data_IF_927346740164
#
_entry.id   IF_927346740164
#
_cell.length_a   1.000
_cell.length_b   1.000
_cell.length_c   1.000
_cell.angle_alpha   90.00
_cell.angle_beta   90.00
_cell.angle_gamma   90.00
#
_symmetry.space_group_name_H-M   'P 1'
#
loop_
_entity.id
_entity.type
_entity.pdbx_description
1 polymer ?
#
# COMPACT_ATOMS: atom_id res chain seq x y z
N UNK A 1 7.32 -19.51 -19.01
CA UNK A 1 6.22 -19.65 -19.21
C UNK A 1 6.09 -20.38 -18.10
N UNK A 2 5.14 -20.88 -17.36
CA UNK A 2 4.74 -21.64 -16.13
C UNK A 2 4.37 -23.29 -16.23
N UNK A 3 4.83 -23.90 -16.08
CA UNK A 3 4.31 -25.37 -16.63
C UNK A 3 3.13 -25.51 -15.93
N UNK A 4 2.21 -26.25 -16.56
CA UNK A 4 1.43 -26.41 -15.79
C UNK A 4 1.25 -27.29 -14.81
N UNK A 5 0.65 -27.60 -13.66
CA UNK A 5 0.53 -28.43 -12.71
C UNK A 5 -0.67 -29.87 -13.33
N UNK A 6 -0.41 -30.88 -12.81
CA UNK A 6 -1.42 -32.32 -13.03
C UNK A 6 -2.89 -31.39 -12.76
N UNK A 7 -3.09 -31.08 -11.84
CA UNK A 7 -4.41 -30.17 -11.43
C UNK A 7 -5.08 -29.27 -12.30
N UNK A 8 -3.99 -28.63 -12.88
CA UNK A 8 -4.08 -27.62 -13.75
C UNK A 8 -3.91 -27.43 -15.15
N UNK A 9 -3.92 -28.64 -15.56
CA UNK A 9 -3.27 -29.36 -16.95
C UNK A 9 -4.05 -29.58 -18.08
N UNK A 10 -5.85 -29.71 -17.63
CA UNK A 10 -6.84 -29.65 -18.25
C UNK A 10 -7.10 -28.20 -18.85
N UNK A 11 -6.49 -27.03 -17.72
CA UNK A 11 -7.03 -26.10 -18.40
C UNK A 11 -6.96 -25.27 -19.63
N UNK A 12 -7.03 -25.44 -20.63
CA UNK A 12 -7.60 -24.92 -22.34
C UNK A 12 -6.41 -23.47 -22.59
N UNK A 13 -6.73 -22.66 -23.18
CA UNK A 13 -6.27 -21.08 -23.73
C UNK A 13 -7.33 -20.42 -23.39
N UNK A 14 -8.63 -21.34 -23.59
CA UNK A 14 -9.90 -20.47 -23.36
C UNK A 14 -10.39 -20.48 -21.67
N UNK A 15 -10.07 -21.19 -21.23
CA UNK A 15 -10.19 -20.85 -19.62
C UNK A 15 -9.36 -19.94 -18.77
N UNK A 16 -8.04 -20.50 -19.63
CA UNK A 16 -6.65 -19.22 -19.10
C UNK A 16 -7.26 -17.44 -19.81
N UNK A 17 -7.54 -17.65 -20.94
CA UNK A 17 -8.11 -15.98 -21.22
C UNK A 17 -9.78 -15.76 -20.09
N UNK A 18 -9.95 -16.63 -20.21
CA UNK A 18 -11.34 -16.54 -19.00
C UNK A 18 -11.02 -16.01 -17.44
N UNK A 19 -9.77 -16.68 -17.24
CA UNK A 19 -9.37 -16.18 -15.74
C UNK A 19 -8.23 -15.01 -15.72
N UNK A 20 -7.64 -14.62 -17.18
CA UNK A 20 -7.30 -13.63 -17.14
C UNK A 20 -7.97 -12.22 -17.32
N UNK A 21 -9.68 -12.10 -17.62
CA UNK A 21 -10.20 -11.16 -18.03
C UNK A 21 -11.13 -10.94 -16.39
N UNK A 22 -11.46 -12.22 -15.53
CA UNK A 22 -11.13 -12.04 -14.12
C UNK A 22 -10.46 -11.29 -13.59
N UNK A 23 -8.99 -11.05 -14.03
CA UNK A 23 -8.29 -10.17 -12.82
C UNK A 23 -7.08 -10.81 -12.76
N UNK A 24 -7.06 -12.27 -12.79
CA UNK A 24 -6.11 -13.55 -12.22
C UNK A 24 -5.30 -13.78 -13.38
N UNK A 25 -4.14 -13.92 -13.49
CA UNK A 25 -2.65 -14.15 -13.65
C UNK A 25 -2.28 -15.43 -13.35
N UNK A 26 -1.60 -16.19 -14.18
CA UNK A 26 -0.76 -17.30 -13.88
C UNK A 26 0.25 -16.77 -13.03
N UNK A 27 0.35 -18.04 -12.31
CA UNK A 27 1.79 -18.16 -11.41
C UNK A 27 2.79 -19.01 -12.38
N UNK A 28 3.79 -18.74 -11.59
CA UNK A 28 4.99 -19.80 -11.88
C UNK A 28 5.11 -20.36 -10.61
N UNK A 29 5.68 -22.25 -10.98
CA UNK A 29 5.62 -22.97 -9.61
C UNK A 29 6.65 -22.40 -8.99
N UNK A 30 7.67 -21.60 -8.36
CA UNK A 30 8.41 -20.99 -7.89
C UNK A 30 7.57 -20.18 -7.10
N UNK A 31 6.78 -19.06 -7.69
CA UNK A 31 6.09 -18.01 -6.80
C UNK A 31 4.55 -18.67 -6.49
N UNK A 32 4.15 -19.75 -6.70
CA UNK A 32 3.14 -19.99 -5.88
C UNK A 32 3.64 -20.72 -4.59
N UNK A 33 4.73 -21.67 -4.78
CA UNK A 33 5.49 -22.39 -3.70
C UNK A 33 5.51 -21.28 -2.39
N UNK A 34 6.23 -20.20 -2.97
CA UNK A 34 6.67 -18.70 -2.32
C UNK A 34 5.29 -18.30 -1.46
N UNK A 35 4.23 -18.08 -2.02
CA UNK A 35 2.87 -17.70 -1.53
C UNK A 35 2.77 -18.79 -0.75
N UNK A 36 2.62 -19.92 -0.70
CA UNK A 36 2.36 -21.39 -0.01
C UNK A 36 3.05 -20.85 1.27
N UNK A 37 4.35 -21.15 1.25
CA UNK A 37 4.91 -20.56 2.29
C UNK A 37 4.90 -19.29 3.15
N UNK A 38 4.43 -18.70 2.76
CA UNK A 38 4.08 -17.21 3.32
C UNK A 38 2.60 -17.10 3.91
N UNK A 39 1.50 -17.54 2.73
CA UNK A 39 0.11 -18.28 3.71
C UNK A 39 0.38 -19.24 5.05
N UNK A 40 1.66 -20.05 5.11
CA UNK A 40 1.75 -20.92 6.22
C UNK A 40 1.91 -20.29 7.74
N UNK A 41 2.61 -19.37 7.54
CA UNK A 41 3.24 -18.19 8.54
C UNK A 41 2.20 -17.04 8.77
N UNK A 42 1.10 -16.83 8.13
CA UNK A 42 0.01 -16.32 7.93
C UNK A 42 -0.90 -16.85 9.40
N UNK A 43 -0.66 -15.78 10.29
CA UNK A 43 -1.67 -16.00 11.61
C UNK A 43 -3.22 -16.07 11.03
N UNK A 44 -3.86 -16.34 9.86
CA UNK A 44 -5.15 -16.33 9.54
C UNK A 44 -5.56 -17.56 9.04
N UNK A 45 -6.98 -17.92 9.84
CA UNK A 45 -7.80 -19.23 8.99
C UNK A 45 -8.25 -19.94 8.35
N UNK A 46 -8.22 -18.50 6.97
CA UNK A 46 -8.54 -18.61 5.91
C UNK A 46 -7.57 -17.41 5.03
N UNK A 47 -6.88 -18.34 3.59
CA UNK A 47 -5.64 -17.43 3.28
C UNK A 47 -6.10 -17.97 1.55
N UNK A 48 -5.68 -16.87 0.80
CA UNK A 48 -6.36 -17.27 -0.70
C UNK A 48 -4.81 -16.34 -1.64
N UNK A 49 -3.95 -17.64 -1.79
CA UNK A 49 -2.52 -17.63 -2.32
C UNK A 49 -2.88 -16.74 -4.29
N UNK A 50 -2.70 -15.88 -4.63
CA UNK A 50 -3.17 -15.28 -6.01
C UNK A 50 -2.36 -14.35 -6.58
N UNK A 51 -2.47 -13.95 -7.99
CA UNK A 51 -1.95 -13.02 -8.79
C UNK A 51 -2.92 -11.95 -9.30
N UNK A 52 -3.34 -11.17 -9.19
CA UNK A 52 -3.85 -9.87 -9.69
C UNK A 52 -3.38 -9.30 -10.62
N UNK A 53 -4.42 -9.34 -12.22
CA UNK A 53 -3.96 -8.24 -13.02
C UNK A 53 -4.61 -6.89 -12.93
N UNK A 54 -3.66 -6.34 -12.26
CA UNK A 54 -4.70 -5.01 -11.76
C UNK A 54 -5.60 -4.15 -12.75
N UNK A 55 -4.48 -4.29 -14.19
CA UNK A 55 -4.77 -3.96 -14.95
C UNK A 55 -6.04 -4.16 -15.84
N UNK A 56 -6.05 -5.58 -15.79
CA UNK A 56 -7.35 -6.06 -16.41
C UNK A 56 -8.73 -5.96 -15.43
N UNK A 57 -8.67 -5.81 -14.09
CA UNK A 57 -9.14 -5.09 -13.12
C UNK A 57 -10.01 -4.01 -13.24
N UNK A 58 -9.58 -3.24 -14.37
CA UNK A 58 -9.87 -2.07 -14.34
C UNK A 58 -10.79 -1.71 -16.07
N UNK A 59 -10.82 -2.69 -16.46
CA UNK A 59 -11.15 -2.29 -17.75
C UNK A 59 -12.90 -3.44 -18.19
N UNK A 60 -13.00 -4.15 -17.02
CA UNK A 60 -14.03 -5.05 -16.77
C UNK A 60 -14.69 -5.33 -16.17
N UNK A 61 -16.12 -4.88 -16.46
CA UNK A 61 -17.29 -5.11 -15.09
C UNK A 61 -17.66 -6.01 -14.70
N UNK A 62 -17.33 -7.55 -14.96
CA UNK A 62 -18.02 -8.70 -14.86
C UNK A 62 -17.88 -8.50 -12.94
N UNK A 63 -18.75 -9.62 -12.11
CA UNK A 63 -19.00 -9.66 -10.65
C UNK A 63 -17.66 -9.50 -9.98
N UNK A 64 -16.69 -10.55 -10.57
CA UNK A 64 -15.75 -11.04 -10.05
C UNK A 64 -14.35 -10.03 -10.22
N UNK A 65 -14.49 -9.10 -11.39
CA UNK A 65 -13.49 -7.97 -11.33
C UNK A 65 -14.05 -6.66 -10.66
N UNK A 66 -15.52 -6.72 -10.57
CA UNK A 66 -15.82 -5.71 -9.07
C UNK A 66 -15.25 -5.94 -7.74
N UNK A 67 -15.36 -7.20 -7.30
CA UNK A 67 -15.23 -7.71 -6.18
C UNK A 67 -13.45 -8.04 -6.17
N UNK A 68 -12.83 -8.13 -6.64
CA UNK A 68 -11.51 -7.96 -7.29
C UNK A 68 -10.80 -6.47 -6.81
N UNK A 69 -11.25 -5.76 -7.85
CA UNK A 69 -11.18 -4.50 -8.27
C UNK A 69 -11.01 -3.51 -6.88
N UNK A 70 -11.69 -3.49 -6.04
CA UNK A 70 -11.76 -2.78 -4.27
C UNK A 70 -9.99 -3.33 -3.95
N UNK A 71 -9.74 -4.72 -4.08
CA UNK A 71 -8.49 -5.22 -3.25
C UNK A 71 -7.65 -4.56 -4.22
N UNK A 72 -7.67 -4.36 -5.52
CA UNK A 72 -6.44 -4.28 -6.53
C UNK A 72 -6.48 -2.69 -6.52
N UNK A 73 -7.60 -1.68 -5.98
CA UNK A 73 -7.46 -0.27 -5.56
C UNK A 73 -7.11 -0.12 -4.46
N UNK A 74 -5.34 -0.92 -4.02
CA UNK A 74 -4.56 0.12 -3.46
C UNK A 74 -4.32 1.58 -3.64
N UNK A 75 -4.96 2.30 -2.50
CA UNK A 75 -4.64 3.67 -2.58
C UNK A 75 -3.98 4.28 -3.91
N UNK A 76 -4.92 4.65 -4.72
CA UNK A 76 -4.12 5.47 -5.65
C UNK A 76 -3.57 6.57 -4.74
N UNK A 77 -2.10 6.62 -5.39
CA UNK A 77 -1.06 7.77 -5.25
C UNK A 77 -1.95 8.98 -6.05
N UNK A 78 -2.64 9.93 -4.79
CA UNK A 78 -3.03 11.15 -5.40
C UNK A 78 -1.63 11.92 -5.81
N UNK A 79 -1.98 12.31 -7.25
CA UNK A 79 -0.38 13.07 -7.40
C UNK A 79 -1.06 14.60 -7.70
N UNK A 80 -0.19 15.00 -5.99
CA UNK A 80 -0.71 16.34 -5.13
C UNK A 80 -0.26 17.15 -6.91
N UNK A 81 -1.01 18.47 -7.03
CA UNK A 81 -0.16 19.44 -7.70
C UNK A 81 1.12 20.01 -7.17
N UNK A 82 1.62 20.15 -8.13
CA UNK A 82 3.11 20.70 -7.36
C UNK A 82 2.72 22.48 -6.75
N UNK A 83 1.71 22.60 -7.39
CA UNK A 83 1.37 24.62 -7.05
C UNK A 83 0.67 24.40 -5.53
N UNK A 84 -0.25 23.37 -5.82
CA UNK A 84 -0.82 23.01 -4.30
C UNK A 84 -0.21 22.83 -3.04
N UNK A 85 1.63 22.23 -3.60
CA UNK A 85 2.37 21.65 -2.53
C UNK A 85 3.02 23.16 -2.24
N UNK A 86 3.43 24.05 -2.95
CA UNK A 86 4.29 24.84 -3.06
C UNK A 86 3.24 26.42 -2.23
N UNK A 87 1.86 25.95 -2.21
CA UNK A 87 0.83 27.33 -1.70
C UNK A 87 1.13 26.49 -0.53
N UNK A 88 0.68 25.32 -0.12
CA UNK A 88 0.89 24.58 1.31
C UNK A 88 2.07 24.76 2.53
N UNK A 89 2.97 24.94 1.41
CA UNK A 89 4.22 25.16 2.12
C UNK A 89 4.59 26.32 2.27
N UNK A 90 4.15 27.81 2.17
CA UNK A 90 4.26 28.94 2.09
C UNK A 90 3.29 28.96 3.46
N UNK A 91 2.44 28.90 3.44
CA UNK A 91 1.28 28.86 4.46
C UNK A 91 1.84 28.57 5.76
N UNK A 92 2.42 27.32 5.84
CA UNK A 92 3.05 26.64 6.95
C UNK A 92 4.35 27.38 7.47
N UNK A 93 5.11 28.26 6.60
CA UNK A 93 6.14 28.98 6.59
C UNK A 93 5.74 30.57 7.41
N UNK A 94 4.48 31.04 6.81
CA UNK A 94 4.20 32.48 7.49
C UNK A 94 3.67 31.92 8.90
N UNK A 95 2.96 30.84 9.15
CA UNK A 95 2.22 30.57 10.42
C UNK A 95 3.24 30.08 11.63
N UNK A 96 4.81 29.62 10.86
CA UNK A 96 5.73 28.98 12.11
C UNK A 96 6.56 30.35 12.36
N UNK A 97 6.69 31.47 11.73
CA UNK A 97 7.12 32.98 11.33
C UNK A 97 6.18 33.49 12.70
N UNK A 98 4.73 33.66 12.43
CA UNK A 98 3.68 34.17 13.80
C UNK A 98 4.36 33.58 15.16
N UNK A 99 5.02 32.38 15.35
CA UNK A 99 4.86 31.56 16.67
C UNK A 99 6.46 32.17 17.44
N UNK A 100 6.64 31.55 18.49
CA UNK A 100 7.83 31.89 19.42
C UNK A 100 8.15 30.64 19.19
N UNK A 101 9.72 30.34 19.92
CA UNK A 101 10.50 29.32 19.64
C UNK A 101 9.74 28.38 20.02
N UNK A 102 8.99 27.88 21.59
CA UNK A 102 8.64 26.94 22.08
C UNK A 102 7.36 26.24 21.21
N UNK A 103 6.76 27.21 20.76
CA UNK A 103 5.11 26.87 20.18
C UNK A 103 5.73 26.54 18.69
N UNK A 104 6.32 27.05 18.06
CA UNK A 104 6.84 26.88 16.75
C UNK A 104 7.36 25.65 16.62
N UNK A 105 8.09 24.64 17.30
CA UNK A 105 8.87 23.27 17.67
C UNK A 105 7.18 22.46 17.75
N UNK A 106 6.82 22.84 18.92
CA UNK A 106 5.27 21.72 18.93
C UNK A 106 4.53 21.62 17.80
N UNK A 107 4.42 22.88 16.96
CA UNK A 107 3.52 23.05 15.94
C UNK A 107 4.13 22.34 14.53
N UNK A 108 5.59 22.16 14.08
CA UNK A 108 6.58 21.42 13.51
C UNK A 108 6.28 19.91 14.02
N UNK A 109 6.37 19.63 15.11
CA UNK A 109 6.54 18.63 15.31
C UNK A 109 4.84 17.94 15.15
N UNK A 110 3.74 18.20 15.29
CA UNK A 110 2.36 17.74 14.96
C UNK A 110 2.16 17.68 13.27
N UNK A 111 2.52 18.37 12.57
CA UNK A 111 2.38 18.52 10.75
C UNK A 111 3.34 17.30 10.56
N UNK A 112 4.57 17.06 11.61
CA UNK A 112 5.10 16.28 10.45
C UNK A 112 4.90 14.71 11.09
N UNK A 113 4.40 14.78 12.54
CA UNK A 113 3.31 13.43 13.45
C UNK A 113 2.06 13.04 12.30
N UNK A 114 1.07 14.19 12.00
CA UNK A 114 0.55 13.92 11.16
C UNK A 114 0.19 13.33 9.57
N UNK A 115 1.33 13.88 8.99
CA UNK A 115 1.75 13.35 7.66
C UNK A 115 2.42 11.53 8.23
N UNK A 116 3.10 11.74 8.87
CA UNK A 116 3.47 10.57 9.04
C UNK A 116 2.42 9.29 9.38
N UNK A 117 1.54 9.85 10.32
CA UNK A 117 0.68 8.85 10.62
C UNK A 117 -0.41 8.73 9.40
N UNK A 118 -0.58 9.77 8.45
CA UNK A 118 -1.08 9.56 6.90
C UNK A 118 -1.01 8.63 6.35
N UNK A 119 0.74 8.84 6.04
CA UNK A 119 1.61 7.68 5.36
C UNK A 119 1.60 6.50 5.92
N UNK A 120 1.75 6.49 7.29
CA UNK A 120 2.18 4.92 7.77
C UNK A 120 0.61 4.15 7.88
N UNK A 121 -0.36 4.72 7.69
CA UNK A 121 -1.89 4.36 8.12
C UNK A 121 -2.17 4.37 9.67
N UNK A 122 -1.98 5.31 10.29
CA UNK A 122 -1.95 5.07 11.36
C UNK A 122 -3.11 6.06 11.71
N UNK A 123 -4.80 6.51 12.90
CA UNK A 123 -5.31 7.11 13.21
C UNK A 123 -4.79 8.09 13.94
N UNK A 124 -4.33 8.19 14.54
CA UNK A 124 -3.79 8.95 15.69
C UNK A 124 -2.19 9.25 15.50
N UNK A 125 -1.64 10.59 15.52
CA UNK A 125 -0.37 11.04 15.81
C UNK A 125 0.09 10.71 17.02
N UNK A 126 -0.43 10.48 17.79
CA UNK A 126 0.20 9.63 19.19
C UNK A 126 0.61 8.77 19.11
N UNK A 127 0.30 7.78 18.21
CA UNK A 127 0.69 6.80 17.61
C UNK A 127 2.37 6.57 16.88
N UNK A 128 2.57 7.50 16.57
CA UNK A 128 3.86 7.88 16.24
C UNK A 128 4.79 8.93 17.19
N UNK A 129 5.26 8.13 17.91
CA UNK A 129 5.97 7.80 19.22
C UNK A 129 7.23 9.18 18.85
N UNK A 130 7.46 10.40 18.80
CA UNK A 130 8.26 11.14 18.60
C UNK A 130 9.34 11.39 19.43
N UNK A 131 8.58 10.98 20.68
CA UNK A 131 9.62 10.95 21.89
C UNK A 131 10.47 9.78 22.39
N UNK A 132 10.46 8.56 21.97
CA UNK A 132 10.91 7.03 22.57
C UNK A 132 12.29 6.92 21.87
N UNK A 133 12.11 7.71 20.06
CA UNK A 133 13.66 7.08 19.71
C UNK A 133 14.72 8.30 19.35
N UNK A 134 14.65 9.41 20.39
CA UNK A 134 15.61 10.64 20.30
C UNK A 134 17.00 10.12 20.92
N UNK A 135 16.93 9.39 22.03
CA UNK A 135 18.15 8.74 23.10
C UNK A 135 18.84 7.68 21.99
N UNK A 136 18.82 6.80 21.04
CA UNK A 136 19.60 6.23 20.42
C UNK A 136 20.14 6.71 19.02
N UNK A 137 20.02 7.91 18.72
CA UNK A 137 20.96 8.56 17.08
C UNK A 137 21.89 9.80 17.86
N UNK A 138 21.85 9.55 19.31
CA UNK A 138 23.09 10.77 19.58
C UNK A 138 24.43 9.90 20.34
N UNK A 139 24.17 8.67 20.25
CA UNK A 139 25.70 7.72 20.68
C UNK A 139 26.64 7.09 19.33
N UNK A 140 26.35 8.02 18.22
CA UNK A 140 27.21 7.30 16.79
C UNK A 140 27.25 8.97 16.45
N UNK A 141 28.16 9.51 16.95
CA UNK A 141 29.50 10.61 16.27
C UNK A 141 30.86 10.69 17.11
#
# INVERSE_FOLDING_TARGET
>A
MGTASAMTGHLGDRDKARMSRAGLATLSTGQALELLDAAMVADRGVVVATRLNTRALGSDTTAPSLLLGELAARRSRRVVDDTDTAVSATGLILRLRSLGPEQRHRELLDVVCSNAATVLGRSSTADINAAARSRTWASTR
#
